data_IF_768713291828
#
_entry.id   IF_768713291828
#
_cell.length_a   1.000
_cell.length_b   1.000
_cell.length_c   1.000
_cell.angle_alpha   90.00
_cell.angle_beta   90.00
_cell.angle_gamma   90.00
#
_symmetry.space_group_name_H-M   'P 1'
#
loop_
_entity.id
_entity.type
_entity.pdbx_description
1 polymer ?
#
# COMPACT_ATOMS: atom_id res chain seq x y z
N UNK A 1 19.36 21.59 5.68
CA UNK A 1 20.47 21.32 6.06
C UNK A 1 20.67 20.62 7.38
N UNK A 2 19.86 20.88 7.74
CA UNK A 2 20.20 19.98 8.96
C UNK A 2 20.95 20.02 10.14
N UNK A 3 21.93 21.25 9.79
CA UNK A 3 23.25 21.40 10.29
C UNK A 3 23.01 22.26 12.14
N UNK A 4 23.15 21.80 13.16
CA UNK A 4 23.34 22.77 14.37
C UNK A 4 24.43 23.20 14.81
N UNK A 5 24.86 24.26 15.61
CA UNK A 5 25.96 24.22 16.04
C UNK A 5 25.74 24.96 17.83
N UNK A 6 26.17 24.27 18.62
CA UNK A 6 26.52 24.62 20.50
C UNK A 6 27.52 25.27 21.13
N UNK A 7 27.54 26.05 21.69
CA UNK A 7 28.66 26.60 22.28
C UNK A 7 28.47 26.23 23.94
N UNK A 8 28.65 24.87 23.98
CA UNK A 8 28.83 24.23 25.47
C UNK A 8 29.97 24.14 26.26
N UNK A 9 30.26 24.49 27.52
CA UNK A 9 31.57 24.02 28.16
C UNK A 9 31.70 22.51 28.35
N UNK A 10 33.23 22.49 28.99
CA UNK A 10 33.38 21.07 28.54
C UNK A 10 32.80 20.29 29.35
N UNK A 11 32.84 18.84 29.38
CA UNK A 11 31.78 18.11 30.19
C UNK A 11 31.29 16.94 29.12
N UNK A 12 30.25 15.70 29.91
CA UNK A 12 29.63 14.95 29.69
C UNK A 12 28.56 15.26 29.13
N UNK A 13 28.15 15.10 27.79
CA UNK A 13 26.85 15.15 27.24
C UNK A 13 26.22 13.67 26.58
N UNK A 14 24.71 13.62 26.85
CA UNK A 14 24.10 12.88 25.64
C UNK A 14 23.29 13.57 24.74
N UNK A 15 23.46 13.09 23.41
CA UNK A 15 23.28 13.74 22.43
C UNK A 15 22.20 12.96 21.67
N UNK A 16 20.81 13.35 22.02
CA UNK A 16 19.70 12.70 21.09
C UNK A 16 19.10 13.84 20.18
N UNK A 17 18.96 13.12 18.81
CA UNK A 17 18.30 13.55 17.69
C UNK A 17 16.82 12.42 17.08
N UNK A 18 15.48 13.57 17.14
CA UNK A 18 14.89 12.68 16.90
C UNK A 18 14.11 13.92 15.41
N UNK A 19 13.53 12.53 14.70
CA UNK A 19 12.42 13.45 13.91
C UNK A 19 11.46 12.53 13.41
N UNK A 20 10.40 13.30 13.08
CA UNK A 20 9.02 12.09 12.93
C UNK A 20 9.43 11.11 11.64
N UNK A 21 8.83 9.85 11.88
CA UNK A 21 9.22 8.97 11.03
C UNK A 21 10.63 8.67 10.37
N UNK A 22 11.42 8.67 11.71
CA UNK A 22 12.83 8.51 11.75
C UNK A 22 13.29 7.52 13.37
N UNK A 23 13.52 6.54 13.20
CA UNK A 23 14.30 5.80 14.38
C UNK A 23 15.39 7.05 14.96
N UNK A 24 15.09 7.78 16.40
CA UNK A 24 16.02 8.02 17.34
C UNK A 24 17.49 7.78 17.15
N UNK A 25 18.46 8.49 17.26
CA UNK A 25 19.91 8.30 17.58
C UNK A 25 20.45 8.63 18.34
N UNK A 26 20.77 8.25 19.82
CA UNK A 26 21.78 8.62 20.97
C UNK A 26 22.93 8.23 21.02
N UNK A 27 23.99 9.52 21.57
CA UNK A 27 24.80 9.03 21.50
C UNK A 27 25.76 10.14 22.75
N UNK A 28 26.37 9.20 23.43
CA UNK A 28 27.38 9.76 24.46
C UNK A 28 28.83 10.69 23.86
N UNK A 29 28.81 11.83 24.39
CA UNK A 29 30.00 12.47 23.60
C UNK A 29 30.56 13.63 24.86
N UNK A 30 31.75 13.05 24.79
CA UNK A 30 32.82 14.39 25.68
C UNK A 30 33.17 15.30 25.47
N UNK A 31 32.76 16.40 25.36
CA UNK A 31 33.17 17.53 25.29
C UNK A 31 34.33 18.30 25.72
N UNK A 32 35.38 18.49 24.96
CA UNK A 32 36.84 18.73 25.49
C UNK A 32 37.65 19.68 24.50
N UNK A 33 36.63 20.04 23.26
CA UNK A 33 37.41 21.21 22.39
C UNK A 33 36.24 20.92 21.06
N UNK A 34 36.20 21.77 20.04
CA UNK A 34 35.48 21.79 18.98
C UNK A 34 35.35 20.17 18.16
N UNK A 35 33.82 19.61 18.76
CA UNK A 35 33.50 18.61 17.91
C UNK A 35 32.18 18.53 17.01
N UNK A 36 32.70 17.90 15.95
CA UNK A 36 31.69 17.95 15.01
C UNK A 36 31.01 15.91 14.95
N UNK A 37 29.52 16.17 14.98
CA UNK A 37 28.83 15.05 15.49
C UNK A 37 27.80 15.06 13.94
N UNK A 38 28.35 14.07 13.23
CA UNK A 38 27.14 13.57 12.03
C UNK A 38 25.79 12.92 12.40
N UNK A 39 25.13 12.73 12.14
CA UNK A 39 24.08 12.16 12.47
C UNK A 39 23.29 11.66 11.22
N UNK A 40 23.38 10.12 11.19
CA UNK A 40 22.50 9.47 9.91
C UNK A 40 21.29 9.06 10.50
N UNK A 41 19.96 9.64 10.33
CA UNK A 41 18.73 8.96 10.80
C UNK A 41 18.70 7.88 9.41
N UNK A 42 17.45 6.72 10.18
CA UNK A 42 16.90 5.78 9.08
C UNK A 42 15.60 5.87 9.62
N UNK A 43 14.73 5.58 8.35
CA UNK A 43 13.44 5.98 8.22
C UNK A 43 12.82 4.79 9.56
N UNK A 44 12.06 4.95 9.84
CA UNK A 44 11.42 3.53 10.81
C UNK A 44 10.36 2.83 10.18
N UNK A 45 10.36 1.54 10.44
CA UNK A 45 9.66 0.39 9.16
C UNK A 45 8.41 0.66 9.14
N UNK A 46 7.72 1.16 10.26
CA UNK A 46 6.04 1.82 9.90
C UNK A 46 5.94 3.02 8.95
N UNK A 47 6.56 3.96 8.83
CA UNK A 47 6.62 5.27 7.08
C UNK A 47 6.74 4.19 6.00
N UNK A 48 8.02 3.44 6.29
CA UNK A 48 8.38 2.77 4.72
C UNK A 48 7.09 2.01 4.41
N UNK A 49 6.22 0.87 5.32
CA UNK A 49 5.23 0.04 5.08
C UNK A 49 3.86 0.97 4.79
N UNK A 50 3.79 1.99 5.60
CA UNK A 50 2.56 2.72 5.38
C UNK A 50 2.60 3.62 3.59
N UNK A 51 3.51 3.76 3.45
CA UNK A 51 3.87 4.47 2.34
C UNK A 51 3.54 3.60 0.82
N UNK A 52 4.44 2.83 1.29
CA UNK A 52 4.16 1.11 0.19
C UNK A 52 2.24 0.99 -0.23
N UNK A 53 1.68 0.74 1.34
CA UNK A 53 0.24 0.84 1.16
C UNK A 53 -0.17 1.53 0.61
N UNK A 54 -0.11 2.60 0.79
CA UNK A 54 -0.88 3.78 0.48
C UNK A 54 -0.21 4.43 -1.45
N UNK A 55 0.92 3.83 -2.13
CA UNK A 55 0.97 4.30 -3.08
C UNK A 55 -0.06 2.96 -3.68
N UNK A 56 -0.16 1.99 -3.16
CA UNK A 56 -0.76 0.44 -4.27
C UNK A 56 -2.24 0.64 -4.02
N UNK A 57 -3.26 1.36 -2.64
CA UNK A 57 -4.41 1.22 -2.83
C UNK A 57 -5.11 0.89 -3.89
N UNK A 58 -4.91 1.72 -4.62
CA UNK A 58 -5.51 1.72 -6.20
C UNK A 58 -5.88 0.40 -6.56
N UNK A 59 -4.54 -0.05 -6.81
CA UNK A 59 -4.72 -1.42 -7.49
C UNK A 59 -4.74 -2.34 -6.97
N UNK A 60 -4.72 -2.44 -5.22
CA UNK A 60 -5.53 -3.62 -4.43
C UNK A 60 -6.99 -3.47 -4.64
N UNK A 61 -7.56 -2.26 -4.34
CA UNK A 61 -8.95 -2.02 -4.90
C UNK A 61 -9.39 -2.98 -6.04
N UNK A 62 -8.88 -2.37 -7.01
CA UNK A 62 -9.09 -2.83 -8.61
C UNK A 62 -9.08 -4.41 -8.30
N UNK A 63 -8.05 -5.16 -7.58
CA UNK A 63 -7.65 -6.27 -8.05
C UNK A 63 -9.22 -7.08 -7.11
N UNK A 64 -9.41 -6.43 -5.60
CA UNK A 64 -10.46 -6.95 -5.08
C UNK A 64 -11.84 -7.07 -5.76
N UNK A 65 -12.02 -6.03 -6.65
CA UNK A 65 -13.55 -5.59 -6.85
C UNK A 65 -13.53 -6.60 -8.22
N UNK A 66 -12.70 -6.95 -8.81
CA UNK A 66 -12.27 -7.43 -10.14
C UNK A 66 -12.87 -9.78 -9.77
N UNK A 67 -12.11 -9.67 -8.71
CA UNK A 67 -12.49 -10.89 -8.14
C UNK A 67 -13.74 -11.28 -7.75
N UNK A 68 -14.32 -9.99 -7.29
CA UNK A 68 -15.67 -10.10 -6.82
C UNK A 68 -16.88 -9.88 -7.66
N UNK A 69 -16.24 -8.91 -9.21
CA UNK A 69 -17.32 -8.91 -10.35
C UNK A 69 -16.75 -10.61 -10.93
N UNK A 70 -15.66 -11.06 -11.03
CA UNK A 70 -15.75 -12.55 -11.56
C UNK A 70 -16.32 -13.72 -10.60
N UNK A 71 -16.57 -13.32 -9.74
CA UNK A 71 -17.18 -14.65 -8.84
C UNK A 71 -18.60 -14.26 -9.23
N UNK A 72 -19.30 -13.57 -9.02
CA UNK A 72 -20.57 -12.64 -9.07
C UNK A 72 -21.03 -12.79 -10.84
N UNK A 73 -20.09 -12.94 -11.66
CA UNK A 73 -20.36 -13.12 -13.30
C UNK A 73 -20.56 -14.69 -13.53
N UNK A 74 -19.71 -15.28 -12.86
CA UNK A 74 -19.49 -16.83 -13.11
C UNK A 74 -20.58 -17.69 -12.20
N UNK A 75 -21.22 -16.98 -11.41
CA UNK A 75 -22.27 -17.93 -9.93
C UNK A 75 -23.74 -17.30 -10.68
N UNK A 76 -23.87 -15.80 -11.15
CA UNK A 76 -25.46 -15.78 -11.22
C UNK A 76 -25.45 -15.22 -12.88
N UNK A 77 -24.49 -14.85 -13.91
CA UNK A 77 -24.66 -14.03 -15.02
C UNK A 77 -24.03 -15.22 -16.18
N UNK A 78 -23.51 -16.27 -16.02
CA UNK A 78 -23.30 -17.69 -16.52
C UNK A 78 -24.16 -18.49 -16.94
N UNK A 79 -24.51 -18.65 -15.74
CA UNK A 79 -25.86 -19.75 -16.14
C UNK A 79 -26.76 -19.10 -16.25
N UNK A 80 -27.27 -17.36 -16.33
CA UNK A 80 -28.23 -16.90 -16.52
C UNK A 80 -28.72 -17.00 -17.99
N UNK A 81 -27.25 -16.58 -18.93
CA UNK A 81 -27.10 -16.47 -20.09
C UNK A 81 -27.11 -17.83 -20.73
N UNK A 82 -27.05 -18.87 -20.04
CA UNK A 82 -27.02 -20.09 -20.81
C UNK A 82 -28.41 -20.81 -21.23
N UNK A 83 -29.12 -20.58 -19.86
CA UNK A 83 -30.89 -20.91 -20.07
C UNK A 83 -31.15 -20.14 -20.78
N UNK A 84 -30.85 -19.08 -21.28
CA UNK A 84 -31.82 -17.58 -22.18
C UNK A 84 -31.42 -18.27 -24.31
N UNK A 85 -30.12 -18.59 -23.95
CA UNK A 85 -29.63 -19.39 -25.62
C UNK A 85 -30.43 -20.63 -25.74
N UNK A 86 -30.37 -21.44 -24.83
CA UNK A 86 -31.21 -22.80 -25.12
C UNK A 86 -32.89 -22.49 -25.45
N UNK A 87 -33.83 -21.56 -24.44
CA UNK A 87 -34.65 -20.89 -24.87
C UNK A 87 -34.94 -20.58 -26.08
N UNK A 88 -34.09 -19.64 -26.45
CA UNK A 88 -34.41 -19.00 -27.68
C UNK A 88 -34.15 -20.16 -29.20
N UNK A 89 -33.03 -21.14 -29.21
CA UNK A 89 -32.91 -22.20 -29.95
C UNK A 89 -34.53 -23.19 -30.25
N UNK A 90 -34.78 -23.53 -29.09
CA UNK A 90 -35.85 -24.25 -28.48
C UNK A 90 -37.35 -23.45 -29.53
N UNK A 91 -37.57 -22.43 -29.15
CA UNK A 91 -38.61 -21.46 -29.90
C UNK A 91 -38.58 -21.27 -31.36
N UNK A 92 -37.26 -21.22 -31.76
CA UNK A 92 -36.62 -21.08 -33.15
C UNK A 92 -36.85 -22.68 -34.00
N UNK A 93 -36.39 -23.78 -33.08
CA UNK A 93 -36.99 -25.20 -33.89
C UNK A 93 -38.66 -24.94 -33.98
N UNK A 94 -39.71 -24.71 -32.49
CA UNK A 94 -40.59 -24.81 -32.64
C UNK A 94 -41.41 -24.15 -33.91
N UNK A 95 -40.89 -22.86 -34.67
CA UNK A 95 -41.38 -22.25 -35.42
C UNK A 95 -41.28 -22.61 -36.89
N UNK A 96 -40.20 -23.51 -36.98
CA UNK A 96 -39.69 -24.17 -38.28
C UNK A 96 -40.82 -25.43 -38.27
N UNK A 97 -40.95 -25.99 -37.26
CA UNK A 97 -41.50 -27.04 -37.92
C UNK A 97 -42.94 -27.41 -37.82
N UNK A 98 -43.30 -25.77 -36.90
CA UNK A 98 -44.98 -25.41 -37.37
C UNK A 98 -45.15 -24.86 -38.25
N UNK A 99 -44.44 -24.66 -39.60
CA UNK A 99 -44.60 -24.07 -40.79
C UNK A 99 -44.40 -24.81 -41.87
N UNK A 100 -44.00 -26.10 -41.44
CA UNK A 100 -43.68 -27.34 -42.63
C UNK A 100 -45.14 -28.04 -42.74
#
# INVERSE_FOLDING_TARGET
NGEFSLNLPPGRYIVRVDYEGYTSVVREVVLNRNVMLEFKLKPTIQTVITRLVMSNLNYIIVVVVGVIVGVVFIKYVKPKLKRRREISEEELFEELYSTA
#
